data_IF_338931225284
#
_entry.id   IF_338931225284
#
_cell.length_a   1.000
_cell.length_b   1.000
_cell.length_c   1.000
_cell.angle_alpha   90.00
_cell.angle_beta   90.00
_cell.angle_gamma   90.00
#
_symmetry.space_group_name_H-M   'P 1'
#
loop_
_entity.id
_entity.type
_entity.pdbx_description
1 polymer ?
#
# COMPACT_ATOMS: atom_id res chain seq x y z
N UNK A 1 -0.64 8.33 -29.29
CA UNK A 1 -0.61 8.17 -27.78
C UNK A 1 -1.42 6.60 -27.33
N UNK A 2 -0.76 5.75 -27.80
CA UNK A 2 -0.62 4.16 -28.40
C UNK A 2 -1.22 3.59 -27.09
N UNK A 3 -2.44 3.13 -27.23
CA UNK A 3 -2.90 1.96 -26.14
C UNK A 3 -2.03 1.88 -24.65
N UNK A 4 -2.40 2.74 -23.96
CA UNK A 4 -1.88 2.50 -21.96
C UNK A 4 -2.69 1.53 -21.48
N UNK A 5 -2.61 0.30 -21.82
CA UNK A 5 -3.97 -0.89 -21.09
C UNK A 5 -3.52 -0.63 -19.58
N UNK A 6 -2.72 -0.29 -19.13
CA UNK A 6 -1.87 0.02 -17.53
C UNK A 6 -2.36 1.01 -16.88
N UNK A 7 -2.18 2.51 -17.94
CA UNK A 7 -2.73 3.39 -17.24
C UNK A 7 -4.10 3.70 -17.08
N UNK A 8 -4.52 3.13 -18.52
CA UNK A 8 -6.52 3.01 -18.25
C UNK A 8 -6.71 2.36 -17.06
N UNK A 9 -6.51 0.71 -16.91
CA UNK A 9 -6.40 0.40 -15.26
C UNK A 9 -6.46 1.11 -14.48
N UNK A 10 -5.18 1.87 -14.24
CA UNK A 10 -5.08 2.83 -12.77
C UNK A 10 -5.81 3.63 -13.17
N UNK A 11 -6.44 4.42 -14.00
CA UNK A 11 -7.63 5.31 -13.74
C UNK A 11 -8.65 5.23 -13.05
N UNK A 12 -9.37 3.70 -13.84
CA UNK A 12 -10.33 3.18 -13.80
C UNK A 12 -10.56 2.33 -12.05
N UNK A 13 -9.51 1.92 -11.60
CA UNK A 13 -9.23 2.01 -10.03
C UNK A 13 -9.18 3.32 -9.00
N UNK A 14 -8.98 4.17 -9.70
CA UNK A 14 -8.79 5.52 -8.99
C UNK A 14 -10.52 5.98 -8.78
N UNK A 15 -10.64 5.92 -10.09
CA UNK A 15 -12.21 6.74 -10.29
C UNK A 15 -13.20 5.62 -9.34
N UNK A 16 -13.15 3.99 -9.33
CA UNK A 16 -13.82 3.15 -8.61
C UNK A 16 -13.75 3.70 -7.23
N UNK A 17 -12.10 3.24 -6.72
CA UNK A 17 -12.29 4.13 -5.21
C UNK A 17 -12.80 5.72 -4.74
N UNK A 18 -12.77 6.16 -5.50
CA UNK A 18 -12.98 7.77 -5.07
C UNK A 18 -14.83 7.44 -5.10
N UNK A 19 -15.30 6.63 -5.90
CA UNK A 19 -16.61 6.89 -5.87
C UNK A 19 -17.10 5.80 -4.70
N UNK A 20 -16.33 4.52 -4.54
CA UNK A 20 -16.93 3.67 -3.35
C UNK A 20 -16.84 3.83 -1.94
N UNK A 21 -15.22 4.94 -1.83
CA UNK A 21 -15.21 5.35 -0.43
C UNK A 21 -15.36 6.33 0.06
N UNK A 22 -15.80 7.37 -0.75
CA UNK A 22 -17.26 8.77 -0.42
C UNK A 22 -16.40 9.66 0.70
N UNK A 23 -17.03 9.19 1.96
CA UNK A 23 -16.44 10.05 2.98
C UNK A 23 -15.95 9.30 3.66
N UNK A 24 -15.62 7.46 3.28
CA UNK A 24 -14.59 7.24 4.76
C UNK A 24 -13.38 7.39 4.63
N UNK A 25 -12.65 7.86 3.45
CA UNK A 25 -11.34 8.14 2.66
C UNK A 25 -11.40 9.39 1.93
N UNK A 26 -9.95 10.02 1.53
CA UNK A 26 -9.64 10.97 0.73
C UNK A 26 -9.16 10.27 -0.26
N UNK A 27 -9.26 10.39 -1.66
CA UNK A 27 -8.56 9.89 -2.78
C UNK A 27 -8.01 11.04 -3.48
N UNK A 28 -6.32 11.26 -3.28
CA UNK A 28 -6.32 12.40 -3.90
C UNK A 28 -5.05 11.66 -5.34
N UNK A 29 -5.03 12.68 -6.53
CA UNK A 29 -3.98 12.13 -6.90
C UNK A 29 -3.36 13.52 -7.37
N UNK A 30 -1.85 13.02 -7.21
CA UNK A 30 -0.91 14.41 -7.47
C UNK A 30 -0.12 13.98 -9.45
N UNK A 31 0.15 15.32 -9.85
CA UNK A 31 -0.17 14.93 -11.29
C UNK A 31 1.06 16.29 -11.76
N UNK A 32 1.83 16.66 -11.22
CA UNK A 32 2.58 17.93 -11.58
C UNK A 32 3.78 17.48 -12.98
N UNK A 33 3.62 18.47 -13.95
CA UNK A 33 5.09 18.28 -14.53
C UNK A 33 6.39 17.56 -14.32
N UNK A 34 6.89 16.70 -14.85
CA UNK A 34 8.24 16.59 -14.61
C UNK A 34 8.37 15.75 -13.21
N UNK A 35 6.91 15.23 -12.69
CA UNK A 35 6.82 14.48 -11.23
C UNK A 35 6.22 12.84 -12.01
N UNK A 36 6.40 11.98 -10.99
CA UNK A 36 6.19 10.59 -11.04
C UNK A 36 4.58 11.04 -10.89
N UNK A 37 3.44 10.80 -11.12
CA UNK A 37 2.12 10.34 -11.02
C UNK A 37 1.88 9.68 -9.24
N UNK A 38 1.45 10.21 -8.56
CA UNK A 38 0.98 9.38 -7.30
C UNK A 38 -0.49 9.44 -6.94
N UNK A 39 -0.86 8.30 -6.13
CA UNK A 39 -2.58 8.32 -5.94
C UNK A 39 -1.95 7.99 -4.00
N UNK A 40 -2.65 8.74 -3.44
CA UNK A 40 -2.60 8.19 -2.26
C UNK A 40 -4.31 7.98 -1.61
N UNK A 41 -4.80 7.01 -0.79
CA UNK A 41 -5.69 7.05 -0.19
C UNK A 41 -5.72 6.94 1.15
N UNK A 42 -6.18 7.83 1.68
CA UNK A 42 -6.25 8.55 3.19
C UNK A 42 -7.62 7.66 3.60
N UNK A 43 -7.15 7.10 5.08
CA UNK A 43 -9.06 7.17 5.71
C UNK A 43 -8.82 7.92 6.77
N UNK A 44 -10.25 8.66 6.72
CA UNK A 44 -10.41 9.28 7.68
C UNK A 44 -10.16 8.75 9.15
N UNK A 45 -9.99 7.92 9.69
CA UNK A 45 -9.85 7.17 11.11
C UNK A 45 -8.54 6.86 11.46
N UNK A 46 -7.61 7.43 12.52
CA UNK A 46 -6.45 6.73 12.36
C UNK A 46 -6.16 5.41 13.06
N UNK A 47 -7.12 4.76 13.26
CA UNK A 47 -6.92 3.25 13.46
C UNK A 47 -7.07 2.29 11.92
N UNK A 48 -6.94 2.77 11.19
CA UNK A 48 -7.04 2.63 9.45
C UNK A 48 -5.52 2.84 9.25
N UNK A 49 -4.93 2.03 7.83
CA UNK A 49 -3.26 2.30 7.04
C UNK A 49 -3.76 2.69 6.21
N UNK A 50 -3.34 3.74 5.96
CA UNK A 50 -2.98 4.30 4.47
C UNK A 50 -2.78 3.75 3.24
N UNK A 51 -2.87 3.98 2.08
CA UNK A 51 -2.51 2.81 0.87
C UNK A 51 -2.46 3.64 -0.34
N UNK A 52 -1.18 3.66 -1.02
CA UNK A 52 -1.03 4.63 -2.60
C UNK A 52 0.29 3.91 -3.33
N UNK A 53 0.22 4.60 -3.99
CA UNK A 53 1.37 4.38 -5.12
C UNK A 53 2.36 5.36 -6.11
N UNK A 54 2.66 4.78 -6.43
CA UNK A 54 3.75 6.07 -7.13
C UNK A 54 4.04 5.69 -8.93
N UNK A 55 3.81 6.07 -10.20
CA UNK A 55 4.26 5.75 -11.05
C UNK A 55 5.06 6.12 -11.84
N UNK A 56 6.36 5.35 -11.98
CA UNK A 56 7.44 5.81 -12.35
C UNK A 56 8.20 5.17 -13.29
N UNK A 57 7.73 5.65 -14.80
CA UNK A 57 7.77 5.43 -15.92
C UNK A 57 7.38 3.67 -16.08
N UNK A 58 8.57 2.60 -16.08
CA UNK A 58 8.02 1.44 -15.98
C UNK A 58 7.72 0.72 -14.76
N UNK A 59 7.59 1.83 -13.91
CA UNK A 59 7.43 1.12 -12.65
C UNK A 59 6.50 1.43 -11.86
N UNK A 60 5.64 0.69 -10.69
CA UNK A 60 4.65 1.19 -10.05
C UNK A 60 5.50 1.05 -8.77
N UNK A 61 5.37 1.87 -7.48
CA UNK A 61 5.99 1.47 -6.21
C UNK A 61 4.51 1.81 -5.14
N UNK A 62 4.06 0.45 -4.73
CA UNK A 62 2.73 0.26 -3.66
C UNK A 62 3.41 0.46 -2.52
N UNK A 63 2.89 1.36 -1.84
CA UNK A 63 3.05 1.64 -0.24
C UNK A 63 1.69 1.68 0.57
N UNK A 64 1.87 0.60 1.59
CA UNK A 64 1.07 0.64 2.56
C UNK A 64 1.32 0.69 4.26
N UNK A 65 1.34 2.09 4.38
CA UNK A 65 1.90 3.07 5.74
C UNK A 65 2.70 3.73 5.48
N UNK A 66 3.57 3.44 6.43
CA UNK A 66 4.93 4.30 6.40
C UNK A 66 6.23 4.21 6.55
N UNK A 67 6.56 3.51 7.24
CA UNK A 67 7.91 1.95 7.10
C UNK A 67 8.31 0.76 6.37
N UNK A 68 7.38 -0.20 6.68
CA UNK A 68 7.22 -1.35 5.55
C UNK A 68 6.38 -1.13 4.95
N UNK A 69 5.84 -2.32 4.05
CA UNK A 69 5.07 -2.36 3.27
C UNK A 69 5.22 -1.80 1.67
N UNK A 70 6.49 -1.74 1.44
CA UNK A 70 7.07 -0.89 0.03
C UNK A 70 6.98 -1.88 -1.04
N UNK A 71 6.10 -2.18 -1.77
CA UNK A 71 6.48 -3.56 -3.17
C UNK A 71 6.65 -2.31 -4.31
N UNK A 72 7.71 -2.89 -4.95
CA UNK A 72 8.30 -2.06 -6.05
C UNK A 72 8.09 -3.33 -7.45
N UNK A 73 6.54 -3.16 -7.97
CA UNK A 73 6.62 -3.80 -9.06
C UNK A 73 6.87 -2.79 -10.77
N UNK A 74 6.55 -3.83 -11.33
CA UNK A 74 6.47 -3.51 -13.06
C UNK A 74 5.20 -2.92 -13.50
N UNK A 75 5.23 -2.06 -14.38
CA UNK A 75 4.28 -1.40 -14.85
C UNK A 75 3.83 -2.54 -16.21
N UNK A 76 3.10 -3.37 -15.67
CA UNK A 76 2.76 -4.46 -16.04
C UNK A 76 1.32 -5.52 -15.90
N UNK A 77 0.21 -5.32 -16.95
CA UNK A 77 -1.12 -6.12 -16.47
C UNK A 77 -0.88 -7.03 -15.56
N UNK A 78 -0.28 -7.73 -15.75
CA UNK A 78 -0.31 -8.83 -14.55
C UNK A 78 0.22 -8.86 -13.52
N UNK A 79 0.87 -7.09 -12.80
CA UNK A 79 0.60 -6.72 -11.44
C UNK A 79 -0.09 -6.14 -11.31
N UNK A 80 -0.92 -5.39 -12.19
CA UNK A 80 -2.40 -4.73 -11.52
C UNK A 80 -3.27 -5.35 -10.73
N UNK A 81 -3.03 -7.37 -11.14
CA UNK A 81 -4.12 -7.93 -10.13
C UNK A 81 -3.87 -7.87 -8.52
N UNK A 82 -1.84 -7.87 -8.62
CA UNK A 82 -1.74 -7.73 -7.37
C UNK A 82 -1.69 -6.43 -6.45
N UNK A 83 -2.08 -5.29 -7.30
CA UNK A 83 -1.58 -3.41 -6.56
C UNK A 83 -3.35 -3.82 -6.32
N UNK A 84 -4.32 -3.66 -7.16
CA UNK A 84 -5.91 -3.95 -6.47
C UNK A 84 -6.01 -4.70 -5.83
N UNK A 85 -5.56 -5.97 -5.22
CA UNK A 85 -5.68 -7.19 -4.18
C UNK A 85 -5.40 -6.71 -2.82
N UNK A 86 -3.99 -5.89 -2.81
CA UNK A 86 -3.48 -5.48 -1.74
C UNK A 86 -3.91 -4.12 -1.54
N UNK A 87 -4.34 -2.91 -2.51
CA UNK A 87 -5.44 -1.66 -1.94
C UNK A 87 -6.46 -2.26 -1.03
N UNK A 88 -7.39 -3.05 -2.03
CA UNK A 88 -8.87 -3.70 -1.42
C UNK A 88 -8.63 -4.40 -0.25
N UNK A 89 -7.20 -5.14 0.43
CA UNK A 89 -7.52 -5.56 1.27
C UNK A 89 -6.93 -4.62 2.23
N UNK A 90 -5.82 -4.21 2.25
CA UNK A 90 -5.22 -2.56 3.06
C UNK A 90 -6.98 -2.05 3.77
N UNK A 91 -8.13 -1.53 2.56
CA UNK A 91 -9.29 -0.66 2.80
C UNK A 91 -10.01 -1.54 3.67
N UNK A 92 -10.18 -3.18 3.51
CA UNK A 92 -10.72 -4.03 4.11
C UNK A 92 -10.35 -4.22 5.49
N UNK A 93 -9.04 -3.80 6.26
CA UNK A 93 -8.77 -3.80 7.09
C UNK A 93 -7.83 -5.40 7.58
N UNK A 94 -7.53 -6.03 6.43
CA UNK A 94 -6.84 -7.47 6.58
C UNK A 94 -5.41 -6.75 6.54
N UNK A 95 -5.20 -6.01 7.36
CA UNK A 95 -3.57 -5.73 7.88
C UNK A 95 -3.27 -5.57 9.15
N UNK A 96 -1.85 -5.63 9.05
CA UNK A 96 -1.32 -6.23 10.72
C UNK A 96 0.13 -5.64 10.29
N UNK A 97 0.54 -4.22 11.03
CA UNK A 97 2.02 -4.37 10.98
C UNK A 97 2.72 -4.91 12.90
N UNK A 98 3.78 -5.58 12.61
CA UNK A 98 4.75 -5.79 13.74
C UNK A 98 5.61 -4.73 13.36
N UNK A 99 6.24 -4.02 14.73
CA UNK A 99 7.29 -3.03 14.78
C UNK A 99 7.87 -3.89 15.60
N UNK A 100 9.35 -3.45 15.47
CA UNK A 100 10.57 -3.61 16.59
C UNK A 100 11.37 -2.05 16.23
N UNK A 101 12.67 -2.22 16.87
CA UNK A 101 13.23 -1.13 17.09
C UNK A 101 13.98 -0.83 15.80
N UNK A 102 13.74 0.21 15.23
CA UNK A 102 14.23 0.69 13.77
C UNK A 102 13.66 -0.07 12.59
N UNK A 103 12.26 -0.89 12.53
CA UNK A 103 12.00 -2.00 11.44
C UNK A 103 10.12 -1.68 11.54
N UNK A 104 9.63 -2.45 10.49
CA UNK A 104 8.47 -2.62 10.74
C UNK A 104 8.51 -3.52 9.63
N UNK A 105 7.08 -4.96 9.94
CA UNK A 105 6.63 -5.83 8.81
C UNK A 105 5.22 -5.42 9.00
N UNK A 106 4.67 -5.06 7.50
CA UNK A 106 3.64 -4.96 6.98
C UNK A 106 3.21 -6.41 6.30
N UNK A 107 2.03 -7.03 6.83
CA UNK A 107 1.33 -8.16 6.65
C UNK A 107 -0.04 -7.89 6.23
N UNK A 108 -0.25 -8.28 4.51
CA UNK A 108 -1.48 -8.06 4.22
C UNK A 108 -1.92 -9.49 3.77
N UNK A 109 -3.25 -9.55 4.14
CA UNK A 109 -3.91 -11.13 3.50
C UNK A 109 -4.81 -10.50 2.92
N UNK A 110 -4.29 -11.09 1.37
CA UNK A 110 -5.02 -10.50 -0.18
C UNK A 110 -6.50 -11.82 0.73
N UNK A 111 -7.40 -11.49 -0.19
CA UNK A 111 -9.07 -12.03 -0.49
C UNK A 111 -8.62 -13.60 -0.83
N UNK A 112 -7.68 -14.34 -1.28
CA UNK A 112 -7.23 -15.81 -1.12
C UNK A 112 -7.33 -16.39 0.03
N UNK A 113 -7.42 -15.61 0.93
CA UNK A 113 -6.33 -16.12 2.22
C UNK A 113 -5.05 -15.96 2.11
N UNK A 114 -4.08 -15.78 1.00
CA UNK A 114 -2.77 -15.71 1.24
C UNK A 114 -2.28 -14.42 2.08
N UNK A 115 -1.06 -14.87 2.42
CA UNK A 115 -0.45 -13.30 2.77
C UNK A 115 0.51 -13.21 2.32
N UNK A 116 0.69 -11.93 2.01
CA UNK A 116 1.76 -10.98 1.66
C UNK A 116 2.63 -9.84 2.49
N UNK A 117 3.69 -9.91 2.19
CA UNK A 117 4.72 -9.38 3.48
C UNK A 117 5.82 -8.13 3.21
N UNK A 118 6.09 -6.96 3.52
CA UNK A 118 6.91 -6.73 3.24
C UNK A 118 7.58 -5.68 4.47
N UNK A 119 8.81 -5.75 4.68
CA UNK A 119 9.46 -5.49 6.03
C UNK A 119 10.53 -3.99 5.61
N UNK A 120 10.35 -2.91 5.89
CA UNK A 120 11.10 -1.37 6.33
C UNK A 120 12.00 -1.57 7.45
N UNK A 121 13.12 -0.68 7.22
CA UNK A 121 13.95 -0.37 8.05
C UNK A 121 14.72 0.89 8.12
N UNK A 122 14.50 1.21 9.46
CA UNK A 122 14.73 2.79 9.78
C UNK A 122 16.79 2.49 9.52
N UNK A 123 17.46 3.66 8.70
CA UNK A 123 18.59 3.48 8.32
C UNK A 123 19.08 4.24 10.33
N UNK A 124 20.46 3.28 10.41
CA UNK A 124 21.62 2.57 11.75
C UNK A 124 21.08 2.22 12.82
N UNK A 125 19.41 2.08 12.65
CA UNK A 125 18.64 1.37 14.34
C UNK A 125 18.30 0.03 13.33
N UNK A 126 17.99 -0.24 11.95
CA UNK A 126 17.34 -1.51 10.92
C UNK A 126 18.54 -2.38 10.99
N UNK A 127 19.91 -1.82 11.06
CA UNK A 127 21.03 -2.49 10.90
C UNK A 127 21.48 -3.68 11.80
N UNK A 128 21.01 -3.81 12.66
CA UNK A 128 21.65 -4.30 14.34
C UNK A 128 20.21 -5.62 14.18
N UNK A 129 20.53 -6.78 14.07
CA UNK A 129 20.33 -8.45 13.81
C UNK A 129 19.49 -8.58 15.10
N UNK A 130 17.76 -8.52 14.88
CA UNK A 130 17.30 -8.93 16.09
C UNK A 130 16.21 -10.40 15.79
N UNK A 131 16.68 -11.29 15.96
CA UNK A 131 16.25 -12.37 15.68
C UNK A 131 15.09 -12.62 16.30
N UNK A 132 13.65 -13.32 15.64
CA UNK A 132 12.79 -13.24 16.03
C UNK A 132 11.86 -12.36 16.49
N UNK A 133 12.03 -10.63 16.35
CA UNK A 133 11.51 -9.91 16.16
C UNK A 133 9.95 -9.57 15.34
N UNK A 134 9.77 -10.75 14.32
CA UNK A 134 8.49 -10.80 13.94
C UNK A 134 7.59 -11.09 14.64
N UNK A 135 8.32 -12.79 15.50
CA UNK A 135 7.24 -13.42 16.77
C UNK A 135 7.15 -12.34 17.92
N UNK A 136 8.50 -11.73 18.45
CA UNK A 136 7.97 -11.03 20.07
C UNK A 136 7.52 -9.77 19.44
N UNK A 137 8.08 -8.95 18.49
CA UNK A 137 7.39 -7.45 17.99
C UNK A 137 6.26 -6.73 18.56
N UNK A 138 5.54 -5.58 18.74
CA UNK A 138 4.56 -5.10 18.91
C UNK A 138 3.57 -5.51 17.70
N UNK A 139 2.22 -6.21 17.93
CA UNK A 139 1.43 -6.43 16.49
C UNK A 139 0.62 -5.00 16.76
N UNK A 140 0.13 -4.72 15.57
CA UNK A 140 -1.01 -3.59 15.56
C UNK A 140 -2.26 -4.47 14.31
N UNK A 141 -3.12 -4.54 14.50
CA UNK A 141 -4.32 -4.90 13.94
C UNK A 141 -5.05 -3.63 13.24
N UNK A 142 -5.06 -3.35 11.52
CA UNK A 142 -5.65 -1.74 11.74
C UNK A 142 -6.99 -2.21 11.61
N UNK A 143 -8.31 -1.49 11.80
CA UNK A 143 -9.10 -1.58 11.60
C UNK A 143 -9.36 -0.85 9.86
N UNK A 144 -10.56 -1.90 8.96
CA UNK A 144 -10.72 -1.61 7.80
C UNK A 144 -11.36 0.68 7.70
N UNK A 145 -11.24 1.21 6.41
CA UNK A 145 -12.04 2.12 6.24
C UNK A 145 -13.16 2.00 6.77
N UNK A 146 -13.30 2.84 8.03
CA UNK A 146 -14.96 2.86 8.52
C UNK A 146 -15.46 4.50 7.51
N UNK A 147 -16.54 4.55 8.16
CA UNK A 147 -17.68 5.65 8.12
C UNK A 147 -17.01 6.99 9.47
#
# INVERSE_FOLDING_TARGET
MENDPVGARLVALVNALTSELGTRASVSVQEEPNTPRQVDVIPRTDSALPVGWIELGSELILQAGHHGGRWELKRELEQMDFLEDVVRSVIDGRVTEVFAPGRSRVEVTLRDGSVVAEAGYATLRGCLPLPGWVRRGRRVHYAPYAE
#
